data_IF_351516728541
#
_entry.id   IF_351516728541
#
_cell.length_a   1.000
_cell.length_b   1.000
_cell.length_c   1.000
_cell.angle_alpha   90.00
_cell.angle_beta   90.00
_cell.angle_gamma   90.00
#
_symmetry.space_group_name_H-M   'P 1'
#
loop_
_entity.id
_entity.type
_entity.pdbx_description
1 polymer ?
#
# COMPACT_ATOMS: atom_id res chain seq x y z
N UNK A 1 -9.81 11.81 -6.90
CA UNK A 1 -8.15 11.36 -7.74
C UNK A 1 -8.03 9.14 -7.84
N UNK A 2 -8.60 8.78 -8.79
CA UNK A 2 -8.32 7.50 -8.51
C UNK A 2 -7.58 6.97 -8.38
N UNK A 3 -7.55 5.66 -7.43
CA UNK A 3 -6.70 5.56 -6.34
C UNK A 3 -6.54 3.81 -6.37
N UNK A 4 -7.36 3.12 -7.75
CA UNK A 4 -7.83 1.85 -7.48
C UNK A 4 -6.79 1.16 -7.92
N UNK A 5 -5.27 1.18 -8.24
CA UNK A 5 -4.02 0.55 -8.70
C UNK A 5 -3.52 0.26 -7.17
N UNK A 6 -3.48 1.71 -6.90
CA UNK A 6 -2.59 1.66 -5.35
C UNK A 6 -3.32 0.62 -3.84
N UNK A 7 -4.62 0.93 -4.15
CA UNK A 7 -5.40 0.40 -3.22
C UNK A 7 -5.62 -1.18 -3.37
N UNK A 8 -5.59 -1.91 -4.75
CA UNK A 8 -4.99 -3.13 -4.60
C UNK A 8 -3.75 -3.68 -4.61
N UNK A 9 -2.75 -2.93 -4.82
CA UNK A 9 -1.55 -3.00 -3.89
C UNK A 9 -1.50 -2.97 -2.66
N UNK A 10 -1.98 -2.09 -2.03
CA UNK A 10 -1.92 -2.13 -0.46
C UNK A 10 -2.60 -3.92 -0.17
N UNK A 11 -3.87 -3.90 -0.28
CA UNK A 11 -4.15 -5.32 -0.39
C UNK A 11 -3.61 -6.49 -0.40
N UNK A 12 -2.83 -6.36 -1.14
CA UNK A 12 -2.10 -7.37 -1.74
C UNK A 12 -0.37 -7.57 -0.85
N UNK A 13 0.30 -6.60 -0.69
CA UNK A 13 0.98 -5.98 0.29
C UNK A 13 0.38 -6.57 2.12
N UNK A 14 -0.52 -5.92 2.33
CA UNK A 14 -0.97 -6.61 3.64
C UNK A 14 -1.26 -8.10 3.66
N UNK A 15 -1.54 -9.20 2.38
CA UNK A 15 -1.48 -10.71 2.47
C UNK A 15 0.46 -11.01 2.41
N UNK A 16 1.05 -10.32 1.54
CA UNK A 16 2.30 -10.78 1.69
C UNK A 16 3.05 -10.58 2.74
N UNK A 17 2.64 -9.85 3.49
CA UNK A 17 3.02 -9.43 5.00
C UNK A 17 2.67 -10.33 6.12
N UNK A 18 1.53 -11.26 5.91
CA UNK A 18 0.91 -12.24 6.51
C UNK A 18 -0.10 -11.38 7.99
N UNK A 19 -0.40 -9.98 7.18
CA UNK A 19 -1.41 -9.39 8.06
C UNK A 19 -2.88 -9.66 7.71
N UNK A 20 -3.11 -9.66 8.89
CA UNK A 20 -4.88 -9.23 8.76
C UNK A 20 -5.77 -8.38 7.88
N UNK A 21 -6.66 -8.33 7.43
CA UNK A 21 -6.90 -7.31 6.44
C UNK A 21 -7.79 -6.45 7.24
N UNK A 22 -7.89 -5.39 7.56
CA UNK A 22 -8.79 -4.04 8.04
C UNK A 22 -8.17 -2.72 7.19
N UNK A 23 -10.18 -2.21 7.02
CA UNK A 23 -10.28 -1.26 5.98
C UNK A 23 -9.55 -0.09 6.40
N UNK A 24 -9.40 0.06 7.59
CA UNK A 24 -9.21 1.31 8.45
C UNK A 24 -7.50 1.52 8.30
N UNK A 25 -6.60 0.34 8.64
CA UNK A 25 -5.05 -0.21 8.20
C UNK A 25 -4.94 0.36 6.83
N UNK A 26 -5.95 0.08 5.68
CA UNK A 26 -5.65 0.24 4.38
C UNK A 26 -5.43 1.50 4.13
N UNK A 27 -6.74 1.88 4.74
CA UNK A 27 -7.33 3.88 4.23
C UNK A 27 -6.02 4.77 5.07
N UNK A 28 -5.24 4.14 5.84
CA UNK A 28 -4.39 4.56 6.81
C UNK A 28 -3.29 4.62 5.84
N UNK A 29 -2.77 3.59 5.42
CA UNK A 29 -1.80 3.54 3.84
C UNK A 29 -2.27 4.16 3.43
N UNK A 30 -3.31 4.10 2.62
CA UNK A 30 -3.77 4.93 1.24
C UNK A 30 -3.24 6.34 1.71
N UNK A 31 -3.92 7.50 2.75
CA UNK A 31 -3.86 8.76 3.48
C UNK A 31 -2.00 8.90 3.75
N UNK A 32 -1.43 7.91 3.80
CA UNK A 32 0.36 8.16 4.05
C UNK A 32 0.69 8.24 2.52
N UNK A 33 0.36 7.33 1.80
CA UNK A 33 0.79 7.49 0.34
C UNK A 33 0.72 9.23 -0.28
N UNK A 34 -0.60 9.27 -0.03
CA UNK A 34 -1.07 11.05 -0.83
C UNK A 34 -0.08 11.59 -0.16
N UNK A 35 0.00 12.04 1.18
CA UNK A 35 1.20 12.68 1.87
C UNK A 35 2.50 12.46 1.57
N UNK A 36 3.23 11.68 1.41
CA UNK A 36 4.13 11.24 0.65
C UNK A 36 4.66 11.57 -1.04
N UNK A 37 3.56 11.49 -1.76
CA UNK A 37 3.13 12.26 -3.05
C UNK A 37 3.62 14.08 -2.82
N UNK A 38 3.26 14.20 -1.64
CA UNK A 38 2.52 15.77 -1.52
C UNK A 38 3.83 16.08 -1.14
N UNK A 39 4.63 15.57 -0.51
CA UNK A 39 5.95 16.64 0.28
C UNK A 39 7.11 15.41 0.56
N UNK A 40 8.13 15.63 0.86
CA UNK A 40 9.55 14.87 1.34
C UNK A 40 9.21 13.97 2.76
N UNK A 41 8.47 14.58 3.36
CA UNK A 41 8.55 13.91 4.76
C UNK A 41 6.91 13.78 5.56
N UNK A 42 6.87 12.98 6.09
CA UNK A 42 5.36 12.62 6.82
C UNK A 42 5.40 12.41 8.41
N UNK A 43 4.43 12.50 9.43
CA UNK A 43 4.96 12.23 10.61
C UNK A 43 3.63 11.14 11.03
N UNK A 44 4.26 9.87 11.28
CA UNK A 44 2.77 8.81 11.80
C UNK A 44 2.83 9.14 13.22
N UNK A 45 1.94 9.55 13.56
CA UNK A 45 1.71 9.55 15.22
C UNK A 45 0.45 9.35 15.76
N UNK A 46 0.85 8.71 17.11
CA UNK A 46 0.07 7.87 17.67
C UNK A 46 0.70 7.30 19.19
N UNK A 47 -0.46 6.42 20.13
CA UNK A 47 0.85 5.71 21.11
C UNK A 47 1.02 4.36 20.58
N UNK A 48 2.14 3.80 21.78
CA UNK A 48 2.95 2.85 21.59
C UNK A 48 2.16 1.43 20.87
N UNK A 49 2.50 0.73 20.36
CA UNK A 49 1.78 -0.49 19.36
C UNK A 49 0.80 -0.20 18.86
N UNK A 50 0.25 1.02 18.45
CA UNK A 50 -0.86 1.41 17.49
C UNK A 50 -0.83 1.14 16.11
N UNK A 51 -0.09 0.32 15.10
CA UNK A 51 0.49 -0.55 14.51
C UNK A 51 1.06 0.49 12.95
N UNK A 52 1.51 1.94 13.70
CA UNK A 52 2.32 3.12 12.59
C UNK A 52 3.53 2.21 11.83
N UNK A 53 4.15 1.27 12.74
CA UNK A 53 5.61 0.88 11.94
C UNK A 53 5.18 -0.66 10.77
N UNK A 54 3.70 -1.30 11.05
CA UNK A 54 2.67 -2.38 10.16
C UNK A 54 2.16 -1.20 9.15
N UNK A 55 1.96 -0.16 9.42
CA UNK A 55 1.04 0.62 8.34
C UNK A 55 2.45 1.28 7.01
N UNK A 56 3.43 1.81 7.67
CA UNK A 56 4.77 2.03 6.95
C UNK A 56 5.07 0.84 6.04
N UNK A 57 5.65 0.13 6.57
CA UNK A 57 5.59 -1.75 6.03
C UNK A 57 4.93 -1.80 5.44
N UNK A 58 3.43 -1.91 5.28
CA UNK A 58 2.20 -1.92 4.21
C UNK A 58 2.48 -1.19 2.88
N UNK A 59 2.77 0.38 3.02
CA UNK A 59 2.71 1.28 2.14
C UNK A 59 4.24 1.07 1.22
N UNK A 60 5.38 0.27 1.92
CA UNK A 60 6.44 0.26 1.63
C UNK A 60 6.61 -0.98 0.17
N UNK A 61 5.82 -1.67 0.58
CA UNK A 61 5.49 -3.42 -0.43
C UNK A 61 4.53 -2.71 -1.09
N UNK A 62 3.52 -1.85 -0.89
CA UNK A 62 2.85 -1.68 -1.87
C UNK A 62 3.09 -0.72 -3.02
N UNK A 63 4.34 0.21 -2.76
CA UNK A 63 4.65 0.73 -3.48
C UNK A 63 6.07 -0.35 -4.75
N UNK A 64 6.65 -0.93 -3.89
CA UNK A 64 7.79 -1.60 -4.65
C UNK A 64 6.73 -2.88 -5.41
N UNK A 65 5.39 -3.25 -5.15
CA UNK A 65 4.50 -4.16 -5.92
C UNK A 65 3.77 -3.24 -7.10
N UNK A 66 3.65 -2.10 -6.64
CA UNK A 66 3.05 -1.19 -8.10
C UNK A 66 4.40 -0.79 -9.12
N UNK A 67 5.06 -0.37 -8.62
CA UNK A 67 6.41 -0.48 -9.65
C UNK A 67 7.07 -2.12 -10.40
N UNK A 68 6.87 -3.60 -9.99
CA UNK A 68 6.79 -4.23 -10.17
C UNK A 68 5.85 -4.57 -11.64
N UNK A 69 4.46 -4.44 -11.44
CA UNK A 69 2.94 -4.52 -12.26
C UNK A 69 3.41 -4.24 -13.17
N UNK A 70 4.32 -3.22 -13.72
CA UNK A 70 4.20 -2.63 -15.59
C UNK A 70 5.16 -4.12 -16.28
N UNK A 71 5.37 -4.82 -15.54
CA UNK A 71 5.70 -6.20 -16.26
C UNK A 71 4.22 -7.51 -16.40
N UNK A 72 3.53 -7.27 -15.15
CA UNK A 72 2.66 -8.62 -15.04
C UNK A 72 1.23 -8.62 -15.54
N UNK A 73 0.86 -6.77 -15.99
CA UNK A 73 -0.45 -6.33 -16.51
C UNK A 73 -0.79 -7.07 -18.10
N UNK A 74 0.70 -7.67 -18.54
CA UNK A 74 0.61 -7.84 -20.05
C UNK A 74 0.54 -9.31 -20.01
N UNK A 75 0.95 -10.38 -19.13
CA UNK A 75 0.64 -11.66 -18.90
C UNK A 75 -1.14 -11.89 -18.36
N UNK A 76 -1.63 -11.35 -18.32
CA UNK A 76 -3.12 -11.82 -18.49
C UNK A 76 -4.06 -12.06 -19.04
N UNK A 77 -3.39 -11.01 -20.44
CA UNK A 77 -4.09 -10.87 -21.54
C UNK A 77 -3.64 -11.33 -22.65
N UNK A 78 -2.89 -12.37 -22.50
CA UNK A 78 -2.28 -13.56 -23.13
C UNK A 78 -2.89 -14.74 -23.05
N UNK A 79 -3.94 -15.23 -22.42
CA UNK A 79 -4.33 -16.84 -21.84
C UNK A 79 -5.53 -16.76 -22.12
N UNK A 80 -6.52 -15.91 -22.68
CA UNK A 80 -8.02 -16.26 -23.15
C UNK A 80 -7.85 -15.60 -24.53
#
# INVERSE_FOLDING_TARGET
VEHGHIRHAIKRAIKDLNYEYWPAQADKALQLYNQIVLRHGTMLVGGASGGKTAVRNILQRAITLASHTSQDAASVCKNT
#
